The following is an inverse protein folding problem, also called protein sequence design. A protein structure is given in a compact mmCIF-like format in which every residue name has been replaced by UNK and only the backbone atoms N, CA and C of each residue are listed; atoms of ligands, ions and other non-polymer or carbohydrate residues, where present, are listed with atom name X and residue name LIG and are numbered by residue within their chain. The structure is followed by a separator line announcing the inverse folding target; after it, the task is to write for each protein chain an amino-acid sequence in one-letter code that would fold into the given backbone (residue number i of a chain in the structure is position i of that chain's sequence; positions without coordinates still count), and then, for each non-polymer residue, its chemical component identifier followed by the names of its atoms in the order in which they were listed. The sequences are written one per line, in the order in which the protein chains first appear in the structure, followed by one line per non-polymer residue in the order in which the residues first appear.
data_IF_562377675292
#
_entry.id   IF_562377675292
#
_cell.length_a   1.000
_cell.length_b   1.000
_cell.length_c   1.000
_cell.angle_alpha   90.00
_cell.angle_beta   90.00
_cell.angle_gamma   90.00
#
_symmetry.space_group_name_H-M   'P 1'
#
loop_
_entity.id
_entity.type
_entity.pdbx_description
1 polymer ?
#
# COMPACT_ATOMS: atom_id res chain seq x y z
N UNK A 1 -24.77 -41.47 1.52
CA UNK A 1 -24.66 -41.88 -0.39
C UNK A 1 -23.43 -41.48 -1.25
N UNK A 2 -23.18 -41.90 -2.08
CA UNK A 2 -21.79 -41.97 -3.07
C UNK A 2 -22.22 -40.30 -3.27
N UNK A 3 -21.48 -39.22 -3.34
CA UNK A 3 -21.16 -38.15 -4.29
C UNK A 3 -20.37 -38.06 -5.33
N UNK A 4 -21.09 -37.97 -6.74
CA UNK A 4 -20.65 -37.81 -8.04
C UNK A 4 -19.69 -36.34 -8.15
N UNK A 5 -18.76 -36.29 -8.70
CA UNK A 5 -17.53 -35.61 -8.56
C UNK A 5 -16.62 -35.56 -10.01
N UNK A 6 -16.66 -34.48 -10.57
CA UNK A 6 -16.06 -33.96 -11.59
C UNK A 6 -14.54 -32.92 -11.71
N UNK A 7 -13.59 -32.92 -12.38
CA UNK A 7 -12.75 -32.22 -12.80
C UNK A 7 -13.47 -31.21 -13.62
N UNK A 8 -13.66 -30.00 -13.17
CA UNK A 8 -13.70 -28.73 -14.39
C UNK A 8 -12.45 -28.00 -14.36
N UNK A 9 -11.68 -28.03 -15.69
CA UNK A 9 -10.54 -26.99 -15.99
C UNK A 9 -11.30 -25.78 -16.62
N UNK A 10 -10.22 -24.55 -15.57
CA UNK A 10 -10.76 -23.38 -15.59
C UNK A 10 -9.70 -22.80 -16.67
N UNK A 11 -10.40 -22.73 -18.11
CA UNK A 11 -10.06 -21.87 -19.52
C UNK A 11 -9.08 -20.58 -19.05
N UNK A 12 -7.84 -20.67 -19.54
CA UNK A 12 -7.12 -19.48 -18.90
C UNK A 12 -5.94 -19.46 -20.23
N UNK A 13 -6.31 -19.48 -21.44
CA UNK A 13 -5.29 -19.43 -22.52
C UNK A 13 -4.29 -17.92 -22.28
N UNK A 14 -4.10 -17.07 -21.74
CA UNK A 14 -2.86 -15.99 -21.70
C UNK A 14 -2.32 -16.22 -20.42
N UNK A 15 -2.57 -17.32 -19.71
CA UNK A 15 -1.82 -17.43 -18.58
C UNK A 15 -2.03 -16.03 -17.04
N UNK A 16 -3.58 -15.42 -17.31
CA UNK A 16 -3.61 -14.53 -16.48
C UNK A 16 -3.52 -14.70 -15.15
N UNK A 17 -3.56 -14.22 -13.82
CA UNK A 17 -3.89 -14.33 -12.71
C UNK A 17 -5.50 -14.34 -12.39
N UNK A 18 -6.08 -15.71 -11.88
CA UNK A 18 -7.48 -16.03 -11.63
C UNK A 18 -7.72 -16.37 -9.89
N UNK A 19 -8.40 -15.52 -9.83
CA UNK A 19 -9.00 -15.78 -8.07
C UNK A 19 -10.07 -16.62 -8.09
N UNK A 20 -10.47 -17.82 -7.50
CA UNK A 20 -11.44 -18.65 -7.31
C UNK A 20 -11.93 -18.73 -5.50
N UNK A 21 -13.05 -18.45 -5.99
CA UNK A 21 -13.80 -18.54 -4.63
C UNK A 21 -15.22 -19.01 -4.28
N UNK A 22 -15.46 -18.40 -2.62
CA UNK A 22 -17.46 -18.74 -2.43
C UNK A 22 -17.83 -17.74 -1.63
N UNK A 23 -18.82 -17.27 -2.54
CA UNK A 23 -19.69 -15.90 -1.78
C UNK A 23 -20.65 -16.05 -1.32
N UNK A 24 -21.25 -15.17 -0.63
CA UNK A 24 -22.74 -14.78 -0.68
C UNK A 24 -23.70 -13.71 -1.46
N UNK A 25 -25.27 -13.47 -1.71
CA UNK A 25 -25.37 -12.62 -1.84
C UNK A 25 -25.40 -11.57 -3.19
N UNK A 26 -26.37 -10.69 -3.75
CA UNK A 26 -26.03 -10.34 -5.04
C UNK A 26 -25.15 -9.32 -5.16
N UNK A 27 -24.89 -8.27 -3.64
CA UNK A 27 -23.22 -7.61 -3.78
C UNK A 27 -22.54 -7.92 -3.98
N UNK A 28 -22.19 -9.33 -4.14
CA UNK A 28 -20.89 -9.68 -3.91
C UNK A 28 -20.33 -8.75 -5.41
N UNK A 29 -20.92 -8.81 -6.67
CA UNK A 29 -20.57 -8.27 -8.01
C UNK A 29 -20.04 -6.95 -7.73
N UNK A 30 -20.37 -5.77 -7.13
CA UNK A 30 -20.32 -4.76 -6.44
C UNK A 30 -19.10 -4.30 -5.76
N UNK A 31 -19.51 -5.33 -4.62
CA UNK A 31 -18.24 -5.14 -3.26
C UNK A 31 -16.68 -5.25 -3.73
N UNK A 32 -16.92 -6.56 -5.11
CA UNK A 32 -15.33 -7.47 -5.34
C UNK A 32 -14.99 -5.89 -6.50
N UNK A 33 -15.83 -5.29 -7.58
CA UNK A 33 -15.56 -4.37 -8.37
C UNK A 33 -14.80 -3.53 -7.09
N UNK A 34 -15.61 -2.74 -6.39
CA UNK A 34 -15.00 -1.73 -6.41
C UNK A 34 -13.66 -2.06 -4.88
N UNK A 35 -13.48 -3.07 -3.95
CA UNK A 35 -12.55 -3.62 -3.56
C UNK A 35 -11.20 -3.70 -4.51
N UNK A 36 -11.75 -4.24 -5.82
CA UNK A 36 -10.30 -4.82 -7.02
C UNK A 36 -10.00 -3.07 -7.33
N UNK A 37 -10.73 -2.23 -7.72
CA UNK A 37 -10.21 -0.68 -7.87
C UNK A 37 -9.88 0.14 -6.68
N UNK A 38 -10.38 -0.09 -5.48
CA UNK A 38 -9.68 0.69 -4.10
C UNK A 38 -7.92 -0.20 -4.05
N UNK A 39 -7.94 -1.50 -4.52
CA UNK A 39 -6.46 -1.89 -3.94
C UNK A 39 -5.76 -1.58 -4.87
N UNK A 40 -6.23 -1.49 -6.05
CA UNK A 40 -4.72 -1.11 -7.05
C UNK A 40 -5.53 -0.39 -8.61
N UNK A 41 -5.35 1.09 -8.24
CA UNK A 41 -5.44 1.70 -9.25
C UNK A 41 -5.16 1.51 -10.65
N UNK A 42 -5.83 1.69 -11.67
CA UNK A 42 -6.00 0.89 -13.42
C UNK A 42 -5.74 -0.51 -13.47
N UNK A 43 -6.12 -1.35 -11.96
CA UNK A 43 -6.33 -2.54 -12.67
C UNK A 43 -6.95 -2.84 -13.51
N UNK A 44 -7.12 -3.83 -14.13
CA UNK A 44 -8.06 -4.43 -15.64
C UNK A 44 -8.33 -5.97 -14.64
N UNK A 45 -9.49 -6.09 -15.00
CA UNK A 45 -10.20 -7.23 -14.25
C UNK A 45 -11.36 -7.59 -14.61
N UNK A 46 -12.08 -8.81 -14.48
CA UNK A 46 -13.54 -9.34 -14.80
C UNK A 46 -13.90 -10.37 -14.01
N UNK A 47 -14.88 -10.15 -13.09
CA UNK A 47 -15.37 -11.08 -12.05
C UNK A 47 -16.41 -11.56 -12.68
N UNK A 48 -16.73 -12.40 -12.21
CA UNK A 48 -18.65 -13.69 -12.10
C UNK A 48 -18.38 -14.53 -10.96
N UNK A 49 -19.77 -14.15 -10.57
CA UNK A 49 -20.77 -14.44 -9.63
C UNK A 49 -21.61 -15.77 -9.76
N UNK A 50 -21.86 -16.46 -9.24
CA UNK A 50 -23.01 -17.55 -9.29
C UNK A 50 -24.14 -17.28 -8.75
N UNK A 51 -25.64 -16.66 -9.18
CA UNK A 51 -26.38 -16.49 -7.96
C UNK A 51 -26.77 -17.87 -7.55
N UNK A 52 -26.83 -18.00 -6.29
CA UNK A 52 -27.48 -19.42 -6.25
C UNK A 52 -28.94 -19.52 -5.44
N UNK A 53 -29.95 -18.28 -6.54
CA UNK A 53 -31.29 -18.40 -5.84
C UNK A 53 -32.28 -17.57 -6.32
N UNK A 54 -33.40 -17.58 -6.78
CA UNK A 54 -34.03 -16.60 -8.08
C UNK A 54 -33.97 -16.91 -9.10
N UNK A 55 -33.21 -15.62 -9.97
CA UNK A 55 -32.87 -16.37 -11.40
C UNK A 55 -32.16 -17.22 -11.89
N UNK A 56 -30.76 -17.63 -10.81
CA UNK A 56 -29.57 -17.84 -10.86
C UNK A 56 -29.10 -17.73 -12.06
N UNK A 57 -28.68 -16.77 -12.49
CA UNK A 57 -27.79 -15.77 -13.40
C UNK A 57 -26.34 -15.84 -12.88
N UNK A 58 -25.38 -16.03 -14.09
CA UNK A 58 -24.09 -15.25 -13.82
C UNK A 58 -24.34 -13.80 -13.73
N UNK A 59 -23.69 -13.33 -12.28
CA UNK A 59 -23.18 -11.97 -12.33
C UNK A 59 -22.57 -11.57 -12.62
N UNK A 60 -22.21 -10.29 -13.61
CA UNK A 60 -20.85 -10.09 -14.36
C UNK A 60 -20.25 -8.70 -14.32
N UNK A 61 -18.98 -8.57 -13.40
CA UNK A 61 -18.23 -6.74 -12.84
C UNK A 61 -17.09 -6.46 -13.91
N UNK A 62 -16.43 -5.68 -13.84
CA UNK A 62 -15.37 -5.37 -14.04
C UNK A 62 -14.90 -4.42 -15.19
N UNK A 63 -13.87 -4.00 -15.29
CA UNK A 63 -13.81 -2.83 -16.61
C UNK A 63 -12.50 -3.54 -17.39
N UNK A 64 -12.60 -4.37 -17.74
CA UNK A 64 -12.21 -5.16 -18.78
C UNK A 64 -13.17 -6.30 -19.60
N UNK A 65 -13.59 -6.58 -20.72
CA UNK A 65 -14.49 -6.93 -21.28
C UNK A 65 -14.26 -7.90 -21.86
N UNK A 66 -13.11 -8.43 -22.41
CA UNK A 66 -12.51 -9.91 -22.76
C UNK A 66 -12.83 -10.28 -21.45
N UNK A 67 -12.16 -9.81 -19.91
CA UNK A 67 -11.53 -10.68 -19.23
C UNK A 67 -13.30 -10.71 -18.28
N UNK A 68 -14.57 -10.11 -18.20
CA UNK A 68 -15.47 -10.48 -17.99
C UNK A 68 -15.98 -11.58 -18.90
N UNK A 69 -15.87 -11.44 -19.82
CA UNK A 69 -16.47 -13.05 -21.09
C UNK A 69 -15.70 -14.15 -20.72
N UNK A 70 -14.35 -13.66 -20.26
CA UNK A 70 -13.36 -15.28 -19.41
C UNK A 70 -14.36 -15.54 -18.56
N UNK A 71 -14.52 -14.82 -17.13
CA UNK A 71 -14.96 -15.06 -15.79
C UNK A 71 -16.25 -15.75 -16.19
N UNK A 72 -17.13 -14.82 -16.93
CA UNK A 72 -18.61 -15.94 -17.06
C UNK A 72 -18.77 -17.15 -17.04
N UNK A 73 -17.52 -17.32 -18.90
CA UNK A 73 -17.45 -18.38 -19.12
C UNK A 73 -17.36 -19.58 -18.26
N UNK A 74 -15.99 -19.27 -17.40
CA UNK A 74 -15.37 -20.59 -16.45
C UNK A 74 -16.62 -20.29 -15.18
N UNK A 75 -17.32 -19.51 -14.75
CA UNK A 75 -18.23 -19.55 -13.75
C UNK A 75 -19.34 -20.22 -14.02
N UNK A 76 -19.95 -20.28 -15.39
CA UNK A 76 -20.84 -21.15 -15.72
C UNK A 76 -20.82 -22.69 -16.30
N UNK A 77 -18.92 -22.73 -16.31
CA UNK A 77 -18.81 -24.35 -16.92
C UNK A 77 -18.64 -24.96 -15.22
N UNK A 78 -17.80 -23.59 -14.16
CA UNK A 78 -18.06 -24.50 -12.53
C UNK A 78 -19.21 -24.93 -12.08
N UNK A 79 -20.16 -23.97 -12.67
CA UNK A 79 -21.81 -24.12 -12.10
C UNK A 79 -22.03 -24.28 -10.84
N UNK A 80 -21.39 -23.65 -9.96
CA UNK A 80 -21.75 -24.14 -8.52
C UNK A 80 -22.24 -22.55 -8.36
N UNK A 81 -23.43 -22.94 -6.99
CA UNK A 81 -24.17 -22.40 -6.27
C UNK A 81 -23.36 -20.75 -5.35
N UNK A 82 -22.81 -19.90 -5.66
CA UNK A 82 -22.56 -19.15 -4.99
C UNK A 82 -21.07 -18.92 -5.19
N UNK A 83 -20.28 -19.83 -6.42
CA UNK A 83 -18.81 -19.67 -6.76
C UNK A 83 -18.64 -18.57 -7.23
N UNK A 84 -17.56 -17.74 -7.51
CA UNK A 84 -16.92 -16.75 -8.12
C UNK A 84 -15.61 -16.56 -8.28
N UNK A 85 -15.48 -16.25 -9.48
CA UNK A 85 -13.96 -16.12 -10.33
C UNK A 85 -13.61 -14.91 -10.61
N UNK A 86 -12.25 -14.72 -10.41
CA UNK A 86 -11.99 -12.91 -11.31
C UNK A 86 -11.03 -13.30 -11.78
N UNK A 87 -10.70 -13.03 -13.10
CA UNK A 87 -9.72 -12.36 -13.44
C UNK A 87 -8.38 -11.27 -13.77
N UNK A 88 -7.40 -11.16 -13.48
CA UNK A 88 -6.75 -9.87 -13.23
C UNK A 88 -5.49 -10.19 -14.47
N UNK A 89 -5.41 -8.77 -14.97
CA UNK A 89 -4.67 -8.04 -15.67
C UNK A 89 -3.52 -7.22 -15.13
N UNK A 90 -1.87 -7.18 -15.65
CA UNK A 90 -1.30 -6.08 -15.14
C UNK A 90 -1.59 -5.73 -12.93
N UNK A 91 -1.95 -6.84 -12.53
CA UNK A 91 -2.02 -7.00 -11.23
C UNK A 91 -2.03 -8.26 -10.77
N UNK A 92 -1.24 -8.78 -9.60
CA UNK A 92 -0.84 -9.69 -8.67
C UNK A 92 -1.83 -10.02 -7.74
N UNK A 93 -2.11 -11.66 -7.70
CA UNK A 93 -3.40 -11.93 -6.56
C UNK A 93 -3.07 -11.02 -5.19
N UNK A 94 -1.79 -11.11 -4.66
CA UNK A 94 -0.73 -10.19 -3.87
C UNK A 94 -1.57 -9.02 -3.32
N UNK A 95 -1.31 -8.24 -4.69
CA UNK A 95 -2.13 -6.95 -4.69
C UNK A 95 -3.43 -6.62 -4.08
N UNK A 96 -4.40 -7.45 -4.31
CA UNK A 96 -5.20 -7.63 -4.07
C UNK A 96 -6.04 -8.69 -2.89
N UNK A 97 -5.93 -9.79 -2.48
CA UNK A 97 -6.00 -10.31 -1.61
C UNK A 97 -6.53 -10.76 -0.56
N UNK A 98 -6.19 -9.52 0.55
CA UNK A 98 -6.58 -8.79 1.49
C UNK A 98 -7.87 -8.00 1.40
N UNK A 99 -7.91 -7.02 0.68
CA UNK A 99 -9.29 -6.82 0.24
C UNK A 99 -10.30 -7.35 -0.65
N UNK A 100 -9.95 -8.43 -1.02
CA UNK A 100 -11.23 -9.41 -1.10
C UNK A 100 -11.90 -10.03 -0.22
N UNK A 101 -10.83 -10.27 1.14
CA UNK A 101 -11.38 -11.43 2.16
C UNK A 101 -12.03 -9.96 2.97
N UNK A 102 -11.44 -8.60 2.68
CA UNK A 102 -12.55 -7.75 3.99
C UNK A 102 -13.60 -7.63 3.24
N UNK A 103 -14.18 -8.10 2.20
CA UNK A 103 -15.40 -7.93 1.51
C UNK A 103 -16.00 -9.32 2.43
N UNK A 104 -17.38 -8.45 2.29
CA UNK A 104 -17.94 -9.06 4.05
C UNK A 104 -18.87 -10.32 3.37
N UNK A 105 -19.41 -10.28 1.96
CA UNK A 105 -19.71 -11.63 1.44
C UNK A 105 -18.70 -12.45 0.73
N UNK A 106 -17.70 -12.19 1.39
CA UNK A 106 -16.57 -13.48 0.64
C UNK A 106 -16.72 -14.52 2.40
N UNK A 107 -16.74 -15.59 1.66
CA UNK A 107 -16.64 -16.75 2.45
C UNK A 107 -15.23 -17.25 2.49
N UNK A 108 -14.66 -17.71 1.25
CA UNK A 108 -13.63 -18.90 0.95
C UNK A 108 -12.95 -18.02 0.04
N UNK A 109 -11.72 -18.35 -0.02
CA UNK A 109 -10.65 -18.75 -0.95
C UNK A 109 -10.23 -19.58 -1.40
N UNK A 110 -10.60 -20.35 -2.57
CA UNK A 110 -9.97 -21.49 -2.85
C UNK A 110 -8.69 -21.55 -3.57
N UNK A 111 -8.45 -20.83 -4.35
CA UNK A 111 -7.58 -20.38 -5.49
C UNK A 111 -6.92 -19.14 -5.72
N UNK A 112 -5.85 -18.97 -6.14
CA UNK A 112 -4.94 -17.86 -6.31
C UNK A 112 -4.02 -17.81 -7.25
N UNK A 113 -3.70 -18.02 -8.76
CA UNK A 113 -2.75 -18.75 -9.49
C UNK A 113 -3.04 -18.09 -10.75
N UNK A 114 -1.61 -18.68 -11.40
CA UNK A 114 -1.82 -18.32 -13.09
C UNK A 114 -1.22 -19.35 -13.45
N UNK A 115 -1.26 -20.43 -12.59
CA UNK A 115 -1.41 -22.13 -13.21
C UNK A 115 -2.23 -22.71 -14.00
N UNK A 116 -1.79 -23.71 -14.86
CA UNK A 116 -3.19 -24.41 -15.25
C UNK A 116 -3.90 -24.86 -13.62
N UNK A 117 -5.25 -24.60 -13.37
CA UNK A 117 -6.10 -24.91 -12.17
C UNK A 117 -7.44 -26.13 -12.21
N UNK A 118 -7.96 -26.97 -12.09
CA UNK A 118 -8.97 -27.79 -11.98
C UNK A 118 -9.66 -27.71 -10.76
N UNK A 119 -11.18 -27.21 -11.16
CA UNK A 119 -12.26 -27.09 -9.92
C UNK A 119 -12.75 -28.43 -9.45
N UNK A 120 -12.28 -28.82 -8.85
CA UNK A 120 -13.41 -30.68 -7.81
C UNK A 120 -14.50 -29.59 -7.68
N UNK A 121 -15.59 -30.08 -8.67
CA UNK A 121 -17.11 -30.12 -8.34
C UNK A 121 -17.73 -31.37 -8.18
N UNK A 122 -18.76 -31.21 -6.72
CA UNK A 122 -19.66 -32.11 -6.28
C UNK A 122 -20.72 -32.10 -7.12
N UNK A 123 -21.72 -33.28 -7.37
CA UNK A 123 -22.86 -32.89 -8.28
C UNK A 123 -24.07 -33.88 -6.84
N UNK A 124 -24.68 -33.28 -6.87
CA UNK A 124 -26.16 -33.46 -6.42
C UNK A 124 -27.78 -33.31 -6.66
N UNK A 125 -28.75 -33.75 -6.78
CA UNK A 125 -30.14 -33.56 -7.22
C UNK A 125 -30.28 -32.13 -7.30
N UNK A 126 -29.55 -31.19 -6.08
CA UNK A 126 -30.07 -30.04 -5.79
C UNK A 126 -29.12 -28.85 -6.54
N UNK A 127 -27.71 -29.46 -7.05
CA UNK A 127 -27.36 -28.48 -8.11
C UNK A 127 -26.08 -29.18 -7.39
N UNK A 128 -24.87 -28.31 -7.73
CA UNK A 128 -23.17 -28.15 -7.66
C UNK A 128 -22.96 -27.59 -6.43
N UNK A 129 -21.18 -28.21 -6.04
CA UNK A 129 -20.58 -27.87 -4.90
C UNK A 129 -19.20 -27.60 -5.41
N UNK A 130 -18.52 -26.59 -4.94
CA UNK A 130 -16.84 -27.15 -5.16
C UNK A 130 -16.22 -27.01 -3.60
N UNK A 131 -15.42 -28.63 -3.80
CA UNK A 131 -15.09 -28.84 -2.84
C UNK A 131 -13.74 -28.77 -2.74
N UNK A 132 -12.91 -28.37 -3.66
CA UNK A 132 -11.57 -27.90 -3.73
C UNK A 132 -10.87 -27.91 -5.24
N UNK A 133 -9.51 -27.42 -5.04
CA UNK A 133 -9.17 -27.23 -6.44
C UNK A 133 -7.57 -28.05 -6.72
N UNK A 134 -7.20 -28.42 -8.15
CA UNK A 134 -6.12 -28.67 -8.48
C UNK A 134 -5.21 -27.84 -9.01
N UNK A 135 -4.09 -27.14 -8.17
CA UNK A 135 -3.48 -26.07 -8.36
C UNK A 135 -2.24 -26.16 -9.36
N UNK A 136 -1.84 -26.70 -10.56
CA UNK A 136 -0.61 -26.78 -10.74
C UNK A 136 -0.05 -27.95 -11.16
N UNK A 137 1.12 -28.29 -10.79
CA UNK A 137 1.46 -29.57 -11.09
C UNK A 137 2.17 -30.44 -9.70
N UNK A 138 2.16 -31.73 -9.53
CA UNK A 138 2.67 -32.31 -8.33
C UNK A 138 3.98 -31.81 -7.86
N UNK A 139 4.47 -31.93 -6.66
CA UNK A 139 5.41 -31.44 -6.11
C UNK A 139 6.44 -32.87 -6.49
N UNK A 140 7.89 -32.38 -7.21
CA UNK A 140 8.83 -33.25 -7.49
C UNK A 140 10.24 -33.21 -6.82
N UNK A 141 10.25 -33.20 -5.70
CA UNK A 141 11.50 -32.81 -5.21
C UNK A 141 11.22 -31.74 -3.64
N UNK A 142 12.86 -31.39 -3.02
CA UNK A 142 12.58 -30.50 -1.70
C UNK A 142 13.71 -29.74 -2.73
N UNK A 143 13.65 -28.20 -2.54
CA UNK A 143 14.72 -27.35 -2.85
C UNK A 143 16.19 -27.74 -2.25
N UNK A 144 17.29 -27.49 -3.00
CA UNK A 144 18.82 -27.35 -2.55
C UNK A 144 19.09 -25.69 -2.23
N UNK A 145 20.21 -26.02 -1.90
CA UNK A 145 21.39 -24.59 -1.51
C UNK A 145 20.99 -23.58 -2.63
N UNK A 146 20.86 -24.33 -3.85
CA UNK A 146 21.62 -22.97 -5.35
C UNK A 146 19.70 -22.29 -5.66
N UNK A 147 18.50 -23.59 -5.55
CA UNK A 147 17.16 -23.29 -5.86
C UNK A 147 16.99 -22.07 -5.16
N UNK A 148 17.00 -22.23 -3.68
CA UNK A 148 17.09 -21.20 -2.85
C UNK A 148 17.60 -20.00 -3.01
N UNK A 149 19.00 -19.83 -3.26
CA UNK A 149 19.92 -18.82 -3.54
C UNK A 149 18.90 -18.15 -5.11
N UNK A 150 18.92 -19.09 -5.89
CA UNK A 150 17.25 -18.44 -7.32
C UNK A 150 17.07 -17.99 -6.41
N UNK A 151 15.73 -18.38 -6.24
CA UNK A 151 14.65 -18.03 -5.65
C UNK A 151 14.41 -16.79 -4.96
N UNK A 152 15.42 -16.55 -4.11
CA UNK A 152 15.86 -15.39 -3.54
C UNK A 152 16.36 -13.99 -4.33
N UNK A 153 17.23 -14.26 -4.91
CA UNK A 153 17.52 -13.58 -6.39
C UNK A 153 16.39 -13.07 -7.49
N UNK A 154 15.82 -13.81 -7.22
CA UNK A 154 14.54 -13.22 -8.62
C UNK A 154 13.72 -12.51 -8.03
N UNK A 155 13.18 -13.01 -6.62
CA UNK A 155 12.28 -11.78 -5.14
C UNK A 155 12.41 -10.94 -5.29
N UNK A 156 14.03 -10.32 -5.51
CA UNK A 156 14.66 -8.89 -5.10
C UNK A 156 14.54 -8.51 -6.94
N UNK A 157 14.77 -9.59 -7.99
CA UNK A 157 14.47 -8.69 -9.47
C UNK A 157 12.76 -8.29 -9.90
N UNK A 158 12.12 -9.24 -9.04
CA UNK A 158 10.28 -8.91 -9.89
C UNK A 158 10.05 -7.74 -9.32
N UNK A 159 9.44 -6.98 -10.09
CA UNK A 159 8.18 -5.63 -9.59
C UNK A 159 7.42 -6.37 -9.28
N UNK A 160 6.42 -6.21 -8.31
CA UNK A 160 5.06 -6.91 -7.83
C UNK A 160 4.03 -5.54 -8.27
N UNK A 161 3.98 -4.64 -9.30
CA UNK A 161 3.66 -3.09 -8.78
C UNK A 161 3.13 -2.78 -7.99
N UNK A 162 3.75 -3.26 -6.77
CA UNK A 162 3.39 -2.52 -5.42
C UNK A 162 5.14 -2.62 -4.86
N UNK A 163 5.92 -1.49 -3.83
CA UNK A 163 6.98 -2.27 -2.84
C UNK A 163 6.69 -2.56 -1.99
N UNK A 164 6.96 -4.20 -2.38
CA UNK A 164 7.12 -5.38 -1.59
C UNK A 164 7.30 -4.33 0.20
N UNK A 165 6.39 -4.45 1.40
CA UNK A 165 6.70 -4.24 3.07
C UNK A 165 7.98 -5.09 3.34
N UNK A 166 9.17 -5.91 2.64
CA UNK A 166 10.33 -6.00 3.29
C UNK A 166 11.09 -6.03 2.32
N UNK A 167 11.68 -4.70 1.42
CA UNK A 167 12.81 -4.43 1.00
C UNK A 167 13.84 -4.74 1.92
N UNK A 168 15.34 -4.77 1.82
CA UNK A 168 16.47 -5.02 1.98
C UNK A 168 16.36 -4.02 3.75
N UNK A 169 16.95 -4.69 4.69
CA UNK A 169 17.41 -3.89 6.04
C UNK A 169 17.26 -2.19 5.77
N UNK A 170 17.04 -1.71 5.67
CA UNK A 170 17.22 0.48 5.83
C UNK A 170 17.02 0.43 4.18
N UNK A 171 17.05 1.56 4.28
CA UNK A 171 16.93 2.21 2.60
C UNK A 171 17.82 3.36 2.67
N UNK A 172 18.97 2.85 1.05
CA UNK A 172 20.32 3.25 1.35
C UNK A 172 20.26 4.78 0.50
N UNK A 173 19.38 5.29 0.33
CA UNK A 173 19.29 6.69 -0.59
C UNK A 173 19.20 7.95 -0.07
N UNK A 174 19.45 7.83 1.26
CA UNK A 174 19.11 8.92 1.98
C UNK A 174 18.84 8.82 3.30
N UNK A 175 19.00 10.09 4.55
CA UNK A 175 18.71 10.01 5.86
C UNK A 175 18.50 11.02 6.73
N UNK A 176 17.53 11.63 7.12
CA UNK A 176 17.76 12.61 8.16
C UNK A 176 17.06 12.61 9.57
N UNK A 177 17.49 13.45 10.19
CA UNK A 177 16.53 13.82 11.67
C UNK A 177 16.32 15.10 12.02
N UNK A 178 14.91 15.29 12.04
CA UNK A 178 14.68 16.90 12.56
C UNK A 178 14.21 16.68 13.83
N UNK A 179 14.73 18.04 15.00
CA UNK A 179 13.97 17.46 16.15
C UNK A 179 14.10 18.99 16.21
N UNK A 180 12.63 19.13 17.59
CA UNK A 180 12.59 20.57 18.10
C UNK A 180 12.40 20.20 19.72
N UNK A 181 12.99 21.02 20.45
CA UNK A 181 12.80 20.65 21.79
C UNK A 181 13.35 22.21 22.38
N UNK A 182 13.29 22.58 23.97
CA UNK A 182 13.47 23.64 24.82
C UNK A 182 14.56 23.77 24.16
N UNK A 183 15.51 23.31 23.77
CA UNK A 183 17.46 24.04 23.70
C UNK A 183 17.03 24.18 22.76
N UNK A 184 16.00 24.34 21.42
CA UNK A 184 15.94 25.16 19.77
C UNK A 184 15.79 23.36 18.49
N UNK A 185 16.37 23.96 17.46
CA UNK A 185 16.00 22.77 16.64
C UNK A 185 17.34 22.51 16.04
N UNK A 186 17.56 21.33 15.66
CA UNK A 186 18.66 20.26 15.49
C UNK A 186 17.89 19.59 14.44
N UNK A 187 19.01 19.67 13.55
CA UNK A 187 18.63 19.42 11.99
C UNK A 187 20.09 18.64 11.48
N UNK A 188 19.51 17.38 10.77
CA UNK A 188 20.72 17.20 9.92
C UNK A 188 20.01 16.06 8.97
N UNK A 189 20.73 15.72 7.59
CA UNK A 189 20.76 14.30 6.72
C UNK A 189 21.81 14.01 5.71
N UNK A 190 21.82 13.46 5.04
CA UNK A 190 22.84 12.92 4.36
C UNK A 190 22.34 12.06 3.43
N UNK A 191 23.57 11.92 2.20
CA UNK A 191 22.71 11.24 0.69
C UNK A 191 22.27 9.40 0.34
N UNK A 192 23.20 9.00 1.80
CA UNK A 192 23.85 7.76 1.64
C UNK A 192 22.62 6.85 2.88
N UNK A 193 23.31 5.68 3.07
CA UNK A 193 22.90 4.80 3.88
C UNK A 193 22.58 5.82 5.53
N UNK A 194 22.03 5.15 6.69
CA UNK A 194 22.65 6.04 7.82
C UNK A 194 23.56 5.57 8.50
N UNK A 195 23.39 4.12 9.07
CA UNK A 195 24.61 3.30 9.28
C UNK A 195 26.19 3.32 9.24
N UNK A 196 25.79 3.92 7.89
CA UNK A 196 27.12 3.79 6.87
C UNK A 196 27.70 5.71 7.58
N UNK A 197 26.75 6.50 7.69
CA UNK A 197 27.23 7.95 7.34
C UNK A 197 27.73 7.83 9.39
N UNK A 198 29.24 8.77 9.24
CA UNK A 198 29.32 9.17 10.80
C UNK A 198 28.32 10.10 11.45
N UNK A 199 28.16 11.02 10.71
CA UNK A 199 27.33 12.10 11.30
C UNK A 199 25.79 11.28 11.37
N UNK A 200 25.31 10.50 11.31
CA UNK A 200 24.06 9.91 11.88
C UNK A 200 24.34 9.78 13.61
N UNK A 201 25.33 8.85 13.79
CA UNK A 201 25.50 8.26 15.15
C UNK A 201 26.15 9.73 15.69
N UNK A 202 27.05 10.43 15.78
CA UNK A 202 27.38 12.33 16.34
C UNK A 202 25.86 12.89 16.56
N UNK A 203 25.50 12.47 15.52
CA UNK A 203 24.01 13.32 15.78
C UNK A 203 23.01 12.99 16.98
N UNK A 204 22.95 11.95 17.09
CA UNK A 204 22.26 11.05 17.87
C UNK A 204 22.83 11.28 19.28
N UNK A 205 24.23 10.43 19.24
CA UNK A 205 24.36 11.02 20.56
C UNK A 205 24.62 12.40 21.11
N UNK A 206 24.86 13.36 20.32
CA UNK A 206 24.48 14.96 20.66
C UNK A 206 22.98 14.72 21.07
N UNK A 207 21.75 14.61 20.49
CA UNK A 207 20.45 14.50 20.86
C UNK A 207 20.06 13.95 21.81
N UNK A 208 20.70 12.81 22.60
CA UNK A 208 20.57 11.86 23.67
C UNK A 208 21.37 12.77 25.12
N UNK A 209 22.23 13.74 24.59
CA UNK A 209 22.87 14.51 25.75
C UNK A 209 22.28 15.92 25.78
N UNK A 210 21.77 16.61 24.77
CA UNK A 210 21.33 17.96 24.66
C UNK A 210 19.92 18.46 24.89
N UNK A 211 19.17 17.44 24.56
CA UNK A 211 17.61 17.70 24.40
C UNK A 211 17.26 16.87 25.64
N UNK A 212 16.28 17.44 26.07
CA UNK A 212 15.06 17.23 27.25
C UNK A 212 13.67 16.92 26.36
N UNK A 213 12.74 15.83 27.31
CA UNK A 213 11.38 15.72 26.82
C UNK A 213 11.03 17.41 27.51
N UNK A 214 10.00 17.49 26.95
CA UNK A 214 9.33 17.00 25.58
C UNK A 214 9.68 17.35 24.37
N UNK A 215 9.94 17.21 23.51
CA UNK A 215 10.57 17.01 22.42
C UNK A 215 9.77 16.56 20.97
N UNK A 216 9.42 17.28 19.85
CA UNK A 216 9.16 16.80 18.80
C UNK A 216 10.20 15.92 17.58
N UNK A 217 10.30 15.04 17.14
CA UNK A 217 11.30 14.24 16.29
C UNK A 217 10.54 13.85 15.28
N UNK A 218 11.11 14.19 14.07
CA UNK A 218 10.86 13.23 12.67
C UNK A 218 11.90 12.62 12.17
N UNK A 219 12.22 11.60 12.03
CA UNK A 219 13.49 10.78 11.16
C UNK A 219 12.63 9.97 9.46
N UNK A 220 13.72 10.26 9.12
CA UNK A 220 13.24 9.17 7.69
C UNK A 220 14.62 9.00 6.95
N UNK A 221 14.62 7.74 6.42
CA UNK A 221 14.81 6.94 5.51
C UNK A 221 14.43 6.83 4.25
N UNK A 222 15.62 7.36 3.34
CA UNK A 222 14.68 7.65 1.60
C UNK A 222 15.05 6.40 0.92
N UNK A 223 14.28 5.81 0.23
CA UNK A 223 14.84 5.01 -0.91
C UNK A 223 14.47 6.36 -2.16
N UNK A 224 15.08 6.09 -3.29
CA UNK A 224 15.48 7.03 -4.28
C UNK A 224 14.39 6.42 -5.27
N UNK A 225 13.60 7.08 -6.06
CA UNK A 225 13.14 6.92 -7.36
C UNK A 225 13.72 7.30 -8.22
N UNK A 226 15.03 7.78 -8.17
CA UNK A 226 16.24 7.87 -9.49
C UNK A 226 17.56 8.03 -8.86
N UNK A 227 18.30 7.38 -9.56
CA UNK A 227 20.21 7.01 -8.85
C UNK A 227 20.32 8.66 -9.20
N UNK A 228 20.12 9.70 -9.95
CA UNK A 228 20.88 11.13 -9.53
C UNK A 228 20.08 12.14 -8.58
N UNK A 229 18.89 11.53 -8.36
CA UNK A 229 18.51 12.12 -7.05
C UNK A 229 18.93 11.60 -5.49
N UNK A 230 19.96 10.69 -5.49
CA UNK A 230 21.01 10.00 -4.56
C UNK A 230 21.55 11.38 -3.99
N UNK A 231 21.34 12.43 -3.32
CA UNK A 231 21.91 13.45 -3.04
C UNK A 231 21.34 14.57 -1.74
N UNK A 232 21.94 15.08 -0.75
CA UNK A 232 21.65 15.16 0.72
C UNK A 232 20.59 16.34 0.27
N UNK A 233 21.08 17.56 -0.67
CA UNK A 233 19.38 18.19 -0.65
C UNK A 233 18.32 17.49 -1.09
N UNK A 234 18.11 16.67 -1.52
CA UNK A 234 16.60 15.51 -1.80
C UNK A 234 16.45 14.63 -0.50
N UNK A 235 16.99 14.59 0.19
CA UNK A 235 16.98 13.54 1.62
C UNK A 235 16.02 14.11 2.36
N UNK A 236 15.09 13.73 2.83
CA UNK A 236 14.15 14.21 3.68
C UNK A 236 14.82 13.94 5.56
N UNK A 237 13.79 15.05 6.60
CA UNK A 237 12.88 15.91 6.18
C UNK A 237 13.66 17.22 5.60
N UNK A 238 12.27 17.30 5.06
CA UNK A 238 12.83 19.21 4.22
C UNK A 238 12.48 19.99 4.81
N UNK A 239 13.31 21.29 5.13
CA UNK A 239 12.86 22.30 6.02
C UNK A 239 12.81 23.27 5.48
N UNK A 240 12.04 24.38 5.84
CA UNK A 240 11.44 25.48 5.27
C UNK A 240 11.03 26.33 6.48
N UNK A 241 11.18 27.74 6.75
CA UNK A 241 11.01 28.73 7.43
C UNK A 241 10.14 29.30 6.61
N UNK A 242 8.66 30.27 7.37
CA UNK A 242 7.72 31.35 6.68
C UNK A 242 7.57 31.61 7.95
N UNK A 243 7.77 33.09 7.52
CA UNK A 243 7.47 34.04 8.70
C UNK A 243 7.78 33.54 9.84
N UNK A 244 9.13 33.42 10.20
CA UNK A 244 9.48 32.82 11.85
C UNK A 244 8.69 31.25 12.22
N UNK A 245 8.23 30.84 11.27
CA UNK A 245 7.40 29.72 11.00
C UNK A 245 8.41 28.35 11.15
N UNK A 246 9.03 27.59 12.09
CA UNK A 246 9.77 26.47 11.20
C UNK A 246 8.92 25.17 10.91
N UNK A 247 9.07 24.62 9.81
CA UNK A 247 8.60 23.67 9.28
C UNK A 247 9.38 22.48 8.78
N UNK A 248 8.79 21.14 8.92
CA UNK A 248 9.75 19.89 8.33
C UNK A 248 9.01 19.03 7.64
N UNK A 249 9.08 18.59 6.41
CA UNK A 249 8.17 17.37 5.61
C UNK A 249 9.22 16.38 5.36
N UNK A 250 8.54 15.45 5.62
CA UNK A 250 8.88 14.25 5.47
C UNK A 250 7.96 13.57 4.44
N UNK A 251 7.84 12.67 3.41
CA UNK A 251 6.42 11.88 2.64
C UNK A 251 7.31 10.57 1.66
N UNK A 252 5.81 10.20 1.79
CA UNK A 252 6.15 8.49 1.64
C UNK A 252 5.16 8.49 0.45
N UNK A 253 5.59 8.58 -1.04
CA UNK A 253 4.93 8.86 -2.05
C UNK A 253 5.87 9.38 -3.36
N UNK A 254 5.84 8.98 -4.73
CA UNK A 254 5.83 9.39 -6.01
C UNK A 254 4.60 10.03 -6.39
N UNK A 255 5.29 11.11 -7.35
CA UNK A 255 4.76 11.45 -8.64
C UNK A 255 4.99 10.98 -9.79
N UNK A 256 4.11 10.19 -10.69
CA UNK A 256 4.49 8.99 -11.51
C UNK A 256 5.18 10.06 -12.69
N UNK A 257 6.22 10.22 -12.86
CA UNK A 257 7.10 10.49 -14.46
C UNK A 257 7.13 12.00 -13.80
N UNK A 258 7.05 12.12 -12.39
CA UNK A 258 7.84 13.96 -12.13
C UNK A 258 9.03 14.09 -12.87
N UNK A 259 9.91 13.53 -12.19
CA UNK A 259 11.11 13.65 -12.12
C UNK A 259 11.61 14.78 -11.89
N UNK A 260 12.73 15.24 -12.43
CA UNK A 260 13.36 17.04 -11.67
C UNK A 260 13.01 18.38 -12.32
N UNK A 261 12.18 18.74 -11.45
CA UNK A 261 11.76 20.34 -12.49
C UNK A 261 11.91 21.51 -11.65
N UNK A 262 12.70 22.27 -11.89
CA UNK A 262 13.38 23.57 -11.14
C UNK A 262 14.24 22.96 -10.55
N UNK A 263 14.75 21.52 -10.86
CA UNK A 263 16.06 21.53 -9.59
C UNK A 263 15.68 20.97 -7.97
N UNK A 264 14.14 20.57 -8.23
CA UNK A 264 13.11 20.12 -7.41
C UNK A 264 12.82 18.85 -7.72
N UNK A 265 12.48 17.95 -6.52
CA UNK A 265 11.83 16.19 -6.65
C UNK A 265 10.19 16.60 -6.06
N UNK A 266 9.34 15.84 -6.74
CA UNK A 266 8.29 15.74 -6.49
C UNK A 266 7.75 16.26 -4.93
N UNK A 267 8.45 15.42 -4.04
CA UNK A 267 8.62 15.80 -2.51
C UNK A 267 8.44 17.47 -1.76
N UNK A 268 9.36 17.40 -2.47
CA UNK A 268 9.57 19.61 -2.70
C UNK A 268 8.72 20.17 -3.01
N UNK A 269 8.39 19.85 -4.50
CA UNK A 269 7.35 20.45 -4.96
C UNK A 269 5.94 20.28 -4.26
N UNK A 270 5.56 19.23 -3.69
CA UNK A 270 4.59 18.93 -2.86
C UNK A 270 4.10 19.59 -1.56
N UNK A 271 4.94 19.98 -0.97
CA UNK A 271 5.67 20.11 0.19
C UNK A 271 5.72 22.18 -0.44
N UNK A 272 5.88 22.59 -0.94
CA UNK A 272 5.94 24.47 -1.60
C UNK A 272 4.31 23.94 -2.05
N UNK A 273 3.94 23.26 -2.45
CA UNK A 273 2.30 23.44 -2.43
C UNK A 273 1.46 23.27 -0.95
N UNK A 274 1.74 22.61 -0.48
CA UNK A 274 1.34 22.82 0.92
C UNK A 274 1.24 24.15 1.77
N UNK A 275 2.48 24.50 1.77
CA UNK A 275 3.04 25.86 2.17
C UNK A 275 2.17 26.79 1.88
N UNK A 276 2.11 26.94 0.25
CA UNK A 276 0.91 28.00 -0.30
C UNK A 276 0.00 28.28 0.21
N UNK A 277 -0.89 26.72 0.24
CA UNK A 277 -2.13 26.51 0.93
C UNK A 277 -2.35 26.93 1.98
N UNK A 278 -1.30 26.68 3.23
CA UNK A 278 -1.28 26.74 4.85
C UNK A 278 -1.08 28.51 4.99
N UNK A 279 -0.37 29.22 3.79
CA UNK A 279 0.13 30.44 4.00
C UNK A 279 0.79 30.22 5.17
N UNK A 280 1.61 31.57 6.15
CA UNK A 280 2.44 31.73 6.60
C UNK A 280 2.10 31.68 8.16
N UNK A 281 1.13 31.76 8.46
CA UNK A 281 0.77 31.58 10.41
C UNK A 281 0.57 30.12 10.59
N UNK A 282 0.64 29.38 11.27
CA UNK A 282 0.05 28.40 11.94
C UNK A 282 -1.48 28.21 12.05
N UNK A 283 -1.81 27.00 11.74
CA UNK A 283 -3.20 27.11 11.41
C UNK A 283 -4.09 26.01 12.26
N UNK A 284 -5.41 26.01 13.18
CA UNK A 284 -5.98 25.13 13.38
C UNK A 284 -5.81 23.89 12.81
N UNK A 285 -6.11 23.17 13.72
CA UNK A 285 -6.12 21.44 12.71
C UNK A 285 -7.05 21.25 11.87
N UNK A 286 -8.64 21.56 11.92
CA UNK A 286 -9.33 21.66 10.70
C UNK A 286 -9.39 22.66 9.46
N UNK A 287 -8.69 23.98 9.92
CA UNK A 287 -8.39 24.56 8.99
C UNK A 287 -7.01 24.04 8.52
N UNK A 288 -5.92 23.55 8.62
CA UNK A 288 -4.68 22.47 8.34
C UNK A 288 -5.45 21.71 7.52
N UNK A 289 -5.92 20.60 7.61
CA UNK A 289 -6.77 19.78 6.94
C UNK A 289 -7.45 20.28 5.63
N UNK A 290 -8.34 20.81 5.63
CA UNK A 290 -8.78 21.89 4.24
C UNK A 290 -7.41 22.38 3.63
N UNK A 291 -6.86 23.34 4.08
CA UNK A 291 -5.68 23.52 3.02
C UNK A 291 -4.91 22.64 2.68
N UNK A 292 -4.73 21.80 3.29
CA UNK A 292 -3.64 20.73 2.19
C UNK A 292 -4.70 19.67 1.77
N UNK A 293 -6.11 19.99 1.78
CA UNK A 293 -7.30 19.19 1.16
C UNK A 293 -7.28 19.63 -0.59
N UNK A 294 -7.38 21.21 -0.33
CA UNK A 294 -7.03 22.46 -1.87
C UNK A 294 -5.84 21.77 -2.24
N UNK A 295 -4.93 21.74 -1.33
CA UNK A 295 -3.65 21.72 -2.36
C UNK A 295 -3.42 20.31 -2.81
N UNK A 296 -4.04 19.34 -2.75
CA UNK A 296 -3.77 17.68 -2.85
C UNK A 296 -4.91 17.89 -4.31
N UNK A 297 -6.21 18.80 -3.92
CA UNK A 297 -7.05 18.59 -4.94
C UNK A 297 -6.67 19.18 -6.33
N UNK A 298 -5.65 20.44 -6.28
CA UNK A 298 -4.48 21.43 -7.19
C UNK A 298 -4.09 20.11 -7.99
N UNK A 299 -2.99 19.64 -6.94
CA UNK A 299 -1.87 18.70 -7.70
C UNK A 299 -2.48 17.70 -8.44
N UNK A 300 -3.48 16.71 -7.79
CA UNK A 300 -4.55 15.81 -8.87
C UNK A 300 -5.31 16.06 -10.10
N UNK A 301 -5.60 17.47 -10.17
CA UNK A 301 -5.62 18.50 -11.42
C UNK A 301 -4.51 18.14 -12.25
N UNK A 302 -3.49 18.68 -11.46
CA UNK A 302 -2.27 18.47 -12.84
C UNK A 302 -1.59 17.47 -12.67
N UNK A 303 -2.06 16.54 -12.05
CA UNK A 303 -1.23 15.10 -12.06
C UNK A 303 -1.89 13.98 -12.40
N UNK A 304 -3.31 13.53 -12.99
CA UNK A 304 -4.11 12.80 -12.79
C UNK A 304 -3.76 11.22 -12.90
N UNK A 305 -4.24 10.55 -11.90
CA UNK A 305 -4.09 9.40 -11.18
C UNK A 305 -2.53 9.03 -10.95
N UNK A 306 -1.37 10.06 -11.27
CA UNK A 306 -0.20 9.77 -10.90
C UNK A 306 0.03 9.71 -10.03
N UNK A 307 -0.18 10.64 -8.34
CA UNK A 307 0.12 10.57 -6.99
C UNK A 307 -0.21 9.43 -6.68
N UNK A 308 1.09 8.42 -6.15
CA UNK A 308 0.53 7.28 -5.20
C UNK A 308 0.52 7.32 -3.96
N UNK A 309 0.70 8.66 -3.06
CA UNK A 309 0.09 8.24 -1.63
C UNK A 309 0.89 10.24 -1.51
N UNK A 310 0.05 10.90 -0.55
CA UNK A 310 0.12 12.00 0.20
C UNK A 310 0.62 11.84 1.77
N UNK A 311 0.75 10.72 2.11
CA UNK A 311 1.48 9.89 3.47
C UNK A 311 2.76 10.50 3.67
N UNK A 312 2.72 11.47 4.87
CA UNK A 312 3.61 12.43 5.51
C UNK A 312 3.71 12.48 6.70
N UNK A 313 4.96 13.07 7.28
CA UNK A 313 4.80 13.36 8.56
C UNK A 313 5.63 14.92 8.34
N UNK A 314 4.83 16.02 9.28
CA UNK A 314 4.97 17.59 9.34
C UNK A 314 5.41 17.69 10.46
N UNK A 315 6.66 18.19 10.79
CA UNK A 315 6.84 19.68 12.01
C UNK A 315 6.08 20.42 11.69
N UNK A 316 5.04 21.15 12.22
CA UNK A 316 4.05 22.33 11.73
C UNK A 316 4.58 23.49 13.19
N UNK A 317 5.73 24.46 13.55
CA UNK A 317 5.94 24.80 14.61
C UNK A 317 6.06 24.02 15.67
N UNK A 318 5.43 24.29 16.58
CA UNK A 318 5.17 23.42 18.27
C UNK A 318 4.05 22.28 17.70
N UNK A 319 4.05 21.64 16.97
CA UNK A 319 3.36 20.20 16.84
C UNK A 319 3.72 19.19 15.57
N UNK A 320 3.46 17.95 15.75
CA UNK A 320 3.88 17.01 14.51
C UNK A 320 2.48 16.72 13.99
N UNK A 321 2.28 16.62 13.30
CA UNK A 321 1.18 16.24 12.28
C UNK A 321 1.29 15.08 11.39
N UNK A 322 0.98 13.76 11.39
CA UNK A 322 1.07 12.49 10.81
C UNK A 322 -0.04 12.60 9.62
N UNK A 323 -0.22 12.00 8.12
CA UNK A 323 -1.75 12.15 7.67
C UNK A 323 -1.14 10.50 6.65
N UNK A 324 -2.13 9.82 6.91
CA UNK A 324 -2.16 8.68 6.04
C UNK A 324 -3.40 8.92 4.87
N UNK A 325 -2.30 8.75 3.53
CA UNK A 325 -3.11 9.08 2.29
C UNK A 325 -2.49 8.56 1.25
N UNK A 326 -2.75 7.02 1.04
CA UNK A 326 -2.39 6.34 -0.06
C UNK A 326 -3.02 6.55 -0.85
N UNK A 327 -3.08 6.61 -2.62
CA UNK A 327 -3.77 7.05 -3.69
C UNK A 327 -3.66 5.20 -4.31
N UNK A 328 -2.58 5.04 -4.39
CA UNK A 328 -1.78 3.84 -4.92
C UNK A 328 -1.46 2.27 -3.61
N UNK A 329 -1.34 1.56 -4.22
CA UNK A 329 -0.73 0.71 -3.08
C UNK A 329 -1.08 0.83 -1.81
N UNK A 330 -2.30 0.86 -1.67
CA UNK A 330 -2.83 1.14 0.67
C UNK A 330 -2.10 0.16 1.61
N UNK A 331 -2.02 -0.90 1.05
CA UNK A 331 -1.31 -1.97 2.25
C UNK A 331 0.39 -1.66 2.58
N UNK A 332 0.90 -0.40 1.47
CA UNK A 332 2.57 -0.36 1.43
C UNK A 332 2.21 1.15 2.19
N UNK A 333 1.53 2.11 1.76
CA UNK A 333 1.60 3.72 2.45
C UNK A 333 1.42 3.62 3.55
N UNK A 334 1.68 3.05 4.72
CA UNK A 334 0.87 2.88 5.82
C UNK A 334 1.91 3.66 7.09
N UNK A 335 1.08 3.70 8.42
CA UNK A 335 1.21 5.14 8.81
C UNK A 335 0.87 4.46 10.48
N UNK A 336 1.64 4.14 11.05
CA UNK A 336 0.79 3.24 12.82
C UNK A 336 1.11 4.22 13.55
N UNK A 337 0.44 4.60 14.75
CA UNK A 337 0.98 4.90 15.86
C UNK A 337 0.71 4.36 16.86
N UNK A 338 1.47 4.29 18.47
CA UNK A 338 0.98 4.10 19.40
C UNK A 338 1.90 5.11 20.33
N UNK A 339 1.08 5.12 21.65
CA UNK A 339 1.15 5.98 22.84
C UNK A 339 1.11 4.93 23.89
N UNK A 340 2.76 5.31 24.80
CA UNK A 340 2.21 5.36 26.55
C UNK A 340 2.17 6.94 26.82
N UNK A 341 2.48 6.81 28.25
CA UNK A 341 2.20 8.24 29.04
C UNK A 341 3.44 8.90 28.81
N UNK A 342 4.49 8.54 28.63
CA UNK A 342 5.76 9.43 28.40
C UNK A 342 5.82 9.93 26.77
N UNK A 343 5.26 9.40 25.54
CA UNK A 343 5.61 8.85 24.50
C UNK A 343 4.44 9.05 23.65
N UNK A 344 4.61 9.55 22.13
CA UNK A 344 3.53 9.21 21.20
C UNK A 344 4.55 8.90 20.22
N UNK A 345 4.42 8.08 18.87
CA UNK A 345 5.08 7.61 18.64
C UNK A 345 4.11 7.17 16.87
N UNK A 346 4.59 7.67 15.76
CA UNK A 346 3.77 7.68 14.65
C UNK A 346 5.30 7.35 13.69
N UNK A 347 4.91 5.90 12.88
CA UNK A 347 5.92 5.49 11.87
C UNK A 347 4.77 4.46 10.42
N UNK A 348 5.90 4.67 9.77
CA UNK A 348 5.40 3.64 8.39
C UNK A 348 5.36 2.48 9.30
N UNK A 349 6.08 2.08 10.33
CA UNK A 349 5.92 0.06 10.36
C UNK A 349 5.70 -0.15 12.11
N UNK A 350 5.17 -0.79 12.29
CA UNK A 350 5.30 -1.23 13.43
C UNK A 350 6.74 -1.54 13.98
N UNK A 351 7.11 -0.80 15.52
CA UNK A 351 8.61 -1.24 15.53
C UNK A 351 8.35 -2.10 17.00
N UNK A 352 8.59 -3.52 16.85
CA UNK A 352 8.27 -4.57 17.75
C UNK A 352 9.02 -4.23 19.58
N UNK A 353 10.02 -3.82 19.08
CA UNK A 353 10.56 -3.56 20.50
C UNK A 353 10.20 -2.02 20.85
N UNK A 354 9.08 -1.28 20.89
CA UNK A 354 8.72 -0.02 21.20
C UNK A 354 7.30 -0.86 22.12
N UNK A 355 7.47 0.01 23.08
CA UNK A 355 6.15 -0.21 23.95
C UNK A 355 4.64 0.33 23.29
N UNK A 356 3.85 -0.52 23.89
CA UNK A 356 2.07 0.30 23.44
C UNK A 356 1.53 -0.83 22.64
N UNK A 357 0.26 0.09 22.51
CA UNK A 357 -1.07 -0.49 21.60
C UNK A 357 -1.06 0.05 20.05
N UNK A 358 -0.44 -0.76 19.20
CA UNK A 358 -0.01 -0.28 18.00
C UNK A 358 -1.27 -0.19 17.12
N UNK A 359 -1.91 0.50 16.72
CA UNK A 359 -3.01 0.89 15.70
C UNK A 359 -2.36 1.41 14.02
N UNK A 360 -3.06 0.85 13.19
CA UNK A 360 -2.85 1.69 11.51
C UNK A 360 -3.55 2.80 11.34
N UNK A 361 -3.42 3.73 11.15
CA UNK A 361 -3.95 5.30 10.43
C UNK A 361 -4.93 4.71 9.86
N UNK A 362 -5.79 4.90 9.54
CA UNK A 362 -7.24 5.10 8.03
C UNK A 362 -6.94 5.63 7.20
N UNK A 363 -7.04 5.41 6.08
CA UNK A 363 -6.65 6.26 5.32
C UNK A 363 -7.47 7.30 4.87
N UNK A 364 -7.14 8.60 4.50
CA UNK A 364 -7.21 9.80 4.94
C UNK A 364 -6.99 10.62 6.27
N UNK A 365 -6.90 9.72 7.15
CA UNK A 365 -6.93 10.33 8.80
C UNK A 365 -5.63 11.09 9.08
N UNK A 366 -5.79 12.00 9.74
CA UNK A 366 -4.31 13.43 10.25
C UNK A 366 -4.58 12.67 11.95
N UNK A 367 -3.36 12.60 12.51
CA UNK A 367 -2.75 12.65 13.72
C UNK A 367 -2.46 13.74 14.38
N UNK A 368 -2.47 14.28 15.45
CA UNK A 368 -1.72 15.13 15.66
C UNK A 368 -0.98 15.07 17.14
N UNK A 369 0.28 15.45 17.35
CA UNK A 369 0.84 15.14 18.69
C UNK A 369 1.35 16.78 18.95
N UNK A 370 0.51 17.71 19.66
CA UNK A 370 1.40 18.54 20.39
C UNK A 370 2.53 18.27 20.88
N UNK A 371 3.46 19.64 21.49
CA UNK A 371 4.89 19.91 21.97
C UNK A 371 4.44 19.52 23.25
#
# INVERSE_FOLDING_TARGET
MPVDTELVPIENPSALNVILGQTHFIKTAEDVHEALVGAVPGIHFGVAFCEASGPCLVRVEGNAQDLKSLAAKNALAVGAGHFFIVFLRDAFPINVLRALRDVPEVVTIFAATANPVDVVVAKTPRGRGVLGVVDGERTKGVEGTKEREDRIAFLRKIDFGCPQPNPKAGHPDGWGIACIGAEGEFYVRGPGKATADPRYEEFVRRLARICSPPLLLVAHLRYASKKDTIQEQYSHPFRREVDGRVTFFAHNGEIEGFGLREGKIDTQFIYDRFLDSLGTEARPLPEFKQAVAKAKAAIDTEFPRKVESYTFLMLDGNRLIAHRDARTCVPYYTLHETATEDMRLVCSEVLPTLPGRWRMLRNGEFFEVPS
#
